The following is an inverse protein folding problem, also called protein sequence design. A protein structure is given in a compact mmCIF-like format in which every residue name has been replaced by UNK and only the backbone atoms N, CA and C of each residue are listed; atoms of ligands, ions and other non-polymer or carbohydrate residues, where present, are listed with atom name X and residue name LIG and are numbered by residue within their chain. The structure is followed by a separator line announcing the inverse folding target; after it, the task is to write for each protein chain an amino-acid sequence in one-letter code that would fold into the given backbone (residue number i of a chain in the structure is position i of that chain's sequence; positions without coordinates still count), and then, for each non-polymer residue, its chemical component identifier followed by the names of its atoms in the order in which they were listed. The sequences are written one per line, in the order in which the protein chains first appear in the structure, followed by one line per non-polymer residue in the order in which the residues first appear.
data_IF_663658631993
#
_entry.id   IF_663658631993
#
_cell.length_a   1.000
_cell.length_b   1.000
_cell.length_c   1.000
_cell.angle_alpha   90.00
_cell.angle_beta   90.00
_cell.angle_gamma   90.00
#
_symmetry.space_group_name_H-M   'P 1'
#
loop_
_entity.id
_entity.type
_entity.pdbx_description
1 polymer ?
#
# COMPACT_ATOMS: atom_id res chain seq x y z
N UNK A 1 -6.26 16.51 -3.92
CA UNK A 1 -4.68 15.90 -3.66
C UNK A 1 -4.85 14.55 -2.98
N UNK A 2 -3.64 13.88 -3.34
CA UNK A 2 -4.41 11.92 -3.14
C UNK A 2 -5.14 11.34 -2.25
N UNK A 3 -5.11 12.15 -1.03
CA UNK A 3 -5.70 12.11 0.22
C UNK A 3 -7.32 11.66 0.03
N UNK A 4 -7.68 12.43 -0.51
CA UNK A 4 -9.24 12.72 -1.25
C UNK A 4 -9.35 11.41 -1.66
N UNK A 5 -8.68 10.58 -2.25
CA UNK A 5 -8.67 9.44 -3.08
C UNK A 5 -8.52 8.58 -2.63
N UNK A 6 -7.92 8.11 -1.43
CA UNK A 6 -7.36 6.97 -0.36
C UNK A 6 -8.20 5.87 -0.12
N UNK A 7 -9.51 6.75 0.02
CA UNK A 7 -11.13 5.77 0.48
C UNK A 7 -11.41 5.11 -0.14
N UNK A 8 -11.39 5.48 -1.95
CA UNK A 8 -12.03 4.94 -2.71
C UNK A 8 -11.20 3.77 -3.70
N UNK A 9 -9.59 4.23 -3.10
CA UNK A 9 -8.34 3.39 -4.17
C UNK A 9 -8.26 2.12 -3.19
N UNK A 10 -7.23 2.77 -2.30
CA UNK A 10 -6.13 1.79 -1.10
C UNK A 10 -6.96 0.98 -0.73
N UNK A 11 -7.92 1.75 -0.22
CA UNK A 11 -8.96 1.27 1.31
C UNK A 11 -9.83 0.39 1.22
N UNK A 12 -10.87 1.66 -0.17
CA UNK A 12 -11.67 0.14 -0.21
C UNK A 12 -11.32 -1.12 -0.62
N UNK A 13 -9.91 -0.97 -2.04
CA UNK A 13 -9.30 -2.53 -2.36
C UNK A 13 -8.94 -2.96 -1.20
N UNK A 14 -8.31 -2.98 -0.23
CA UNK A 14 -7.50 -3.61 0.73
C UNK A 14 -9.19 -4.30 1.60
N UNK A 15 -9.82 -3.03 2.09
CA UNK A 15 -11.11 -3.65 2.88
C UNK A 15 -11.88 -5.00 2.21
N UNK A 16 -12.32 -4.69 1.08
CA UNK A 16 -13.20 -5.78 0.04
C UNK A 16 -12.01 -6.94 0.33
N UNK A 17 -10.64 -6.80 -0.35
CA UNK A 17 -10.21 -8.03 0.12
C UNK A 17 -9.91 -8.69 1.14
N UNK A 18 -10.16 -8.26 2.40
CA UNK A 18 -9.63 -8.69 4.00
C UNK A 18 -10.99 -8.61 4.12
N UNK A 19 -11.99 -8.28 4.03
CA UNK A 19 -13.51 -8.86 4.74
C UNK A 19 -13.86 -9.41 3.96
N UNK A 20 -13.51 -10.00 2.94
CA UNK A 20 -13.77 -11.49 2.31
C UNK A 20 -13.33 -12.88 2.96
N UNK A 21 -12.71 -12.76 3.63
CA UNK A 21 -12.11 -13.37 5.08
C UNK A 21 -12.48 -13.39 6.54
N UNK A 22 -13.80 -12.28 6.59
CA UNK A 22 -14.66 -12.19 7.72
C UNK A 22 -13.91 -11.19 8.43
N UNK A 23 -12.88 -10.83 7.61
CA UNK A 23 -11.57 -9.98 9.11
C UNK A 23 -12.33 -8.70 8.85
N UNK A 24 -11.41 -7.62 9.45
CA UNK A 24 -11.24 -6.61 9.81
C UNK A 24 -10.01 -5.70 9.82
N UNK A 25 -9.16 -4.45 8.43
CA UNK A 25 -8.21 -3.96 8.58
C UNK A 25 -7.77 -3.02 9.70
N UNK A 26 -7.14 -2.82 10.01
CA UNK A 26 -6.63 -1.96 10.78
C UNK A 26 -5.83 -0.94 10.77
N UNK A 27 -5.72 0.36 10.45
CA UNK A 27 -4.55 1.08 9.84
C UNK A 27 -4.37 1.92 10.79
N UNK A 28 -3.27 1.51 11.74
CA UNK A 28 -2.93 2.78 13.31
C UNK A 28 -2.32 4.40 12.56
N UNK A 29 -1.29 4.02 11.28
CA UNK A 29 -1.02 5.29 11.03
C UNK A 29 -1.81 6.53 10.01
N UNK A 30 -3.04 5.61 9.67
CA UNK A 30 -4.25 6.77 9.50
C UNK A 30 -4.92 7.10 10.56
N UNK A 31 -4.59 7.00 12.05
CA UNK A 31 -5.39 7.84 12.90
C UNK A 31 -4.87 8.92 13.02
N UNK A 32 -6.47 10.14 12.83
CA UNK A 32 -6.88 11.34 12.73
C UNK A 32 -5.77 12.18 13.98
N UNK A 33 -5.45 11.71 15.21
CA UNK A 33 -4.26 12.08 16.45
C UNK A 33 -3.29 12.30 15.57
N UNK A 34 -2.87 10.62 15.19
CA UNK A 34 -1.19 10.65 14.83
C UNK A 34 -1.00 11.24 13.38
N UNK A 35 -2.09 11.86 12.44
CA UNK A 35 -1.75 12.62 11.00
C UNK A 35 -1.19 13.73 11.31
N UNK A 36 -2.69 14.52 12.51
CA UNK A 36 -2.27 15.52 12.83
C UNK A 36 -1.30 16.34 13.76
N UNK A 37 -0.79 15.32 14.46
CA UNK A 37 0.41 15.42 15.00
C UNK A 37 1.69 15.66 14.17
N UNK A 38 1.72 14.18 13.28
CA UNK A 38 2.52 14.58 11.91
C UNK A 38 2.69 16.18 11.17
N UNK A 39 1.27 16.42 11.06
CA UNK A 39 1.23 17.50 9.60
C UNK A 39 1.56 18.85 10.78
N UNK A 40 2.02 19.30 12.14
CA UNK A 40 1.93 20.01 12.94
C UNK A 40 3.52 20.07 12.66
N UNK A 41 5.02 18.35 12.56
CA UNK A 41 6.17 18.16 12.21
C UNK A 41 6.91 18.91 11.39
N UNK A 42 7.39 19.94 11.29
CA UNK A 42 8.50 20.44 10.15
C UNK A 42 8.67 19.37 9.04
N UNK A 43 8.30 19.41 7.69
CA UNK A 43 8.54 18.17 7.00
C UNK A 43 10.01 17.88 6.70
N UNK A 44 11.07 18.44 6.98
CA UNK A 44 12.55 18.25 7.16
C UNK A 44 12.20 17.65 8.23
N UNK A 45 11.83 17.13 9.37
CA UNK A 45 12.15 16.55 10.64
C UNK A 45 11.52 15.02 10.31
N UNK A 46 10.50 14.77 9.46
CA UNK A 46 9.80 13.99 8.97
C UNK A 46 10.81 13.26 7.96
N UNK A 47 11.00 13.72 6.96
CA UNK A 47 11.85 13.67 5.82
C UNK A 47 12.36 14.44 5.08
N UNK A 48 13.83 14.13 4.80
CA UNK A 48 14.80 14.79 4.03
C UNK A 48 15.11 13.78 2.42
N UNK A 49 14.37 14.46 1.57
CA UNK A 49 15.00 14.22 0.48
C UNK A 49 15.52 14.60 -0.69
N UNK A 50 16.78 15.07 0.49
CA UNK A 50 17.93 16.23 -0.39
C UNK A 50 19.09 14.06 0.15
N UNK A 51 19.03 13.34 1.36
CA UNK A 51 20.10 12.50 1.14
C UNK A 51 19.38 11.37 0.35
N UNK A 52 20.20 10.69 0.19
CA UNK A 52 20.55 9.15 -0.77
C UNK A 52 18.84 8.22 -0.22
N UNK A 53 18.71 7.76 -1.57
CA UNK A 53 17.04 6.81 -1.18
C UNK A 53 17.89 5.72 0.03
N UNK A 54 16.22 5.47 0.46
CA UNK A 54 16.44 4.75 1.84
C UNK A 54 16.92 5.70 2.98
N UNK A 55 17.63 6.64 2.96
CA UNK A 55 17.57 7.56 3.92
C UNK A 55 17.07 8.43 4.31
N UNK A 56 16.99 9.75 3.68
CA UNK A 56 16.04 10.61 4.22
C UNK A 56 14.38 10.23 4.28
N UNK A 57 13.75 9.52 3.40
CA UNK A 57 12.79 9.33 3.22
C UNK A 57 12.63 8.44 4.71
N UNK A 58 10.97 8.63 4.94
CA UNK A 58 10.53 7.98 6.41
C UNK A 58 11.83 8.42 7.48
N UNK A 59 12.30 9.54 7.67
CA UNK A 59 13.33 9.81 8.58
C UNK A 59 13.00 9.90 9.80
N UNK A 60 12.07 10.53 10.40
CA UNK A 60 11.32 10.32 11.85
C UNK A 60 11.19 8.69 12.21
N UNK A 61 10.32 7.88 11.13
CA UNK A 61 9.71 6.59 11.54
C UNK A 61 11.45 5.68 11.39
N UNK A 62 12.00 6.08 10.92
CA UNK A 62 13.63 5.22 10.60
C UNK A 62 14.23 5.38 12.65
N UNK A 63 14.10 6.86 12.61
CA UNK A 63 14.84 7.52 13.93
C UNK A 63 13.87 6.32 14.81
N UNK A 64 12.58 6.74 14.93
CA UNK A 64 11.90 5.81 15.99
C UNK A 64 12.20 4.04 16.20
N UNK A 65 11.96 3.53 14.61
CA UNK A 65 12.54 2.28 14.76
C UNK A 65 13.72 1.89 15.24
N UNK A 66 14.88 2.40 14.99
CA UNK A 66 16.15 2.31 15.66
C UNK A 66 16.70 2.49 16.74
N UNK A 67 15.69 3.67 17.24
CA UNK A 67 16.26 4.19 18.93
C UNK A 67 15.34 3.34 20.06
N UNK A 68 13.94 3.32 19.74
CA UNK A 68 13.15 3.04 20.53
C UNK A 68 12.08 2.05 20.24
N UNK A 69 12.24 1.09 19.59
CA UNK A 69 11.75 -0.26 19.01
C UNK A 69 12.78 -1.13 18.51
N UNK A 70 13.85 -0.76 18.70
CA UNK A 70 15.27 -2.15 18.44
C UNK A 70 15.04 -2.75 16.76
N UNK A 71 14.81 -1.99 15.71
CA UNK A 71 14.17 -2.52 14.94
C UNK A 71 15.25 -2.00 13.41
N UNK A 72 16.84 -2.41 14.21
CA UNK A 72 18.24 -1.16 13.23
C UNK A 72 18.06 -1.61 12.25
N UNK A 73 18.18 -2.81 11.61
CA UNK A 73 18.24 -3.66 10.24
C UNK A 73 16.90 -3.16 9.13
N UNK A 74 15.68 -3.66 9.79
CA UNK A 74 14.33 -2.74 9.22
C UNK A 74 14.74 -1.30 9.10
N UNK A 75 15.08 -0.55 9.83
CA UNK A 75 14.69 0.74 9.40
C UNK A 75 15.96 0.97 8.75
N UNK A 76 16.89 0.56 8.04
CA UNK A 76 17.68 0.88 7.03
C UNK A 76 17.12 0.28 5.50
N UNK A 77 16.03 -0.58 5.70
CA UNK A 77 15.76 -0.95 4.38
C UNK A 77 14.94 0.15 2.98
N UNK A 78 15.40 0.52 2.05
CA UNK A 78 15.01 1.49 1.50
C UNK A 78 13.41 1.29 1.29
N UNK A 79 12.52 2.28 0.98
CA UNK A 79 10.55 1.82 0.78
C UNK A 79 10.43 0.86 -0.82
N UNK A 80 10.21 -0.34 -0.53
CA UNK A 80 9.48 -1.05 -1.63
C UNK A 80 8.09 -0.92 -1.33
N UNK A 81 7.03 -1.01 -2.62
CA UNK A 81 5.52 -0.92 -2.94
C UNK A 81 5.53 -2.94 -2.84
N UNK A 82 4.33 -3.21 -1.89
CA UNK A 82 4.16 -4.45 -1.74
C UNK A 82 4.20 -5.10 -3.11
N UNK A 83 3.97 -4.70 -4.72
CA UNK A 83 3.22 -5.16 -5.72
C UNK A 83 4.85 -5.15 -6.17
N UNK A 84 5.76 -4.30 -5.80
CA UNK A 84 7.37 -4.81 -6.56
C UNK A 84 8.25 -5.51 -5.45
N UNK A 85 7.94 -5.51 -4.32
CA UNK A 85 8.31 -6.82 -3.68
C UNK A 85 8.31 -7.62 -3.53
N UNK A 86 7.04 -8.45 -3.86
CA UNK A 86 6.32 -9.72 -4.53
C UNK A 86 6.71 -10.19 -6.06
N UNK A 87 7.20 -9.41 -6.91
CA UNK A 87 7.08 -9.36 -7.92
C UNK A 87 6.24 -9.37 -8.55
N UNK A 88 4.68 -9.36 -8.38
CA UNK A 88 3.66 -9.32 -8.77
C UNK A 88 3.30 -8.89 -10.27
N UNK A 89 3.80 -7.42 -9.66
CA UNK A 89 3.94 -6.03 -11.08
C UNK A 89 4.89 -6.63 -11.83
N UNK A 90 5.60 -7.84 -12.10
CA UNK A 90 5.86 -8.52 -13.64
C UNK A 90 5.39 -9.39 -14.23
N UNK A 91 4.24 -9.96 -13.61
CA UNK A 91 3.12 -10.62 -14.23
C UNK A 91 2.06 -10.11 -14.85
N UNK A 92 1.86 -8.59 -14.34
CA UNK A 92 0.75 -7.63 -14.51
C UNK A 92 1.28 -7.43 -16.28
N UNK A 93 -0.05 -7.41 -16.89
CA UNK A 93 0.17 -6.74 -18.50
C UNK A 93 0.46 -4.72 -17.85
N UNK A 94 1.51 -4.44 -18.59
CA UNK A 94 2.05 -2.76 -18.49
C UNK A 94 1.13 -1.82 -19.01
N UNK A 95 -0.51 -2.25 -19.81
CA UNK A 95 -1.46 -1.99 -20.01
C UNK A 95 -2.34 -1.62 -18.87
N UNK A 96 -2.49 -2.45 -18.02
CA UNK A 96 -3.71 -3.16 -16.96
C UNK A 96 -3.47 -2.21 -16.07
N UNK A 97 -4.36 -1.08 -15.81
CA UNK A 97 -4.62 -0.74 -14.68
C UNK A 97 -5.40 -1.29 -13.04
N UNK A 98 -4.89 -1.15 -12.39
CA UNK A 98 -5.75 -1.47 -10.82
C UNK A 98 -6.84 -1.25 -10.66
N UNK A 99 -7.74 -0.38 -11.96
CA UNK A 99 -9.31 0.10 -11.71
C UNK A 99 -9.92 -0.87 -12.41
N UNK A 100 -9.18 -1.85 -13.36
CA UNK A 100 -9.66 -2.22 -14.50
C UNK A 100 -10.17 -3.58 -14.54
N UNK A 101 -11.71 -3.89 -14.94
CA UNK A 101 -12.12 -5.20 -14.56
C UNK A 101 -10.46 -6.14 -14.97
N UNK A 102 -10.14 -7.09 -14.76
CA UNK A 102 -9.51 -8.58 -14.99
C UNK A 102 -9.76 -9.41 -15.89
N UNK A 103 -9.72 -9.21 -17.16
CA UNK A 103 -10.18 -10.14 -17.77
C UNK A 103 -10.30 -11.72 -17.57
N UNK A 104 -8.86 -11.73 -17.34
CA UNK A 104 -9.20 -13.24 -16.69
C UNK A 104 -9.54 -13.95 -15.91
N UNK A 105 -10.06 -13.09 -15.21
CA UNK A 105 -11.00 -13.37 -14.00
C UNK A 105 -12.80 -13.33 -14.33
N UNK A 106 -12.96 -12.74 -15.61
CA UNK A 106 -14.12 -12.66 -16.44
C UNK A 106 -14.45 -13.79 -17.29
N UNK A 107 -13.70 -14.83 -17.82
CA UNK A 107 -13.86 -15.40 -18.35
C UNK A 107 -14.76 -16.97 -18.49
N UNK A 108 -14.59 -17.38 -16.57
CA UNK A 108 -15.33 -18.26 -16.32
C UNK A 108 -16.74 -18.89 -16.18
N UNK A 109 -17.65 -17.73 -17.20
CA UNK A 109 -19.07 -17.85 -16.60
C UNK A 109 -19.95 -18.13 -18.34
N UNK A 110 -19.07 -18.63 -19.18
CA UNK A 110 -19.82 -18.80 -20.56
C UNK A 110 -19.64 -20.11 -20.81
N UNK A 111 -19.03 -20.80 -20.78
CA UNK A 111 -18.99 -22.16 -21.22
C UNK A 111 -19.63 -23.33 -20.42
N UNK A 112 -20.77 -23.25 -19.71
CA UNK A 112 -21.85 -24.33 -19.33
C UNK A 112 -23.18 -24.53 -19.58
N UNK A 113 -23.45 -23.61 -20.92
CA UNK A 113 -24.77 -23.76 -21.27
C UNK A 113 -25.17 -23.82 -22.73
N UNK A 114 -24.15 -24.94 -23.52
CA UNK A 114 -24.76 -25.17 -24.77
C UNK A 114 -24.36 -26.69 -24.94
N UNK A 115 -24.43 -27.75 -24.02
CA UNK A 115 -24.72 -29.20 -24.38
C UNK A 115 -26.02 -30.01 -24.15
N UNK A 116 -26.80 -29.82 -24.14
CA UNK A 116 -28.16 -30.23 -24.18
C UNK A 116 -29.26 -29.55 -25.48
N UNK A 117 -29.02 -29.91 -26.65
CA UNK A 117 -29.92 -30.60 -27.42
C UNK A 117 -29.40 -31.62 -28.58
#
# INVERSE_FOLDING_TARGET
MEMNRISKRNLGRDDRVISSLGKEVRFPFLDEQFVNYLRSIPIWLTADLRLARGIGEKYLLRYVARHYLSLEQSSKYPKRAIQFGSRIAKLESRKEKASDQCSRLTTTNNNTMNDEE
#
